data_IF_089507192566
#
_entry.id   IF_089507192566
#
_cell.length_a   1.000
_cell.length_b   1.000
_cell.length_c   1.000
_cell.angle_alpha   90.00
_cell.angle_beta   90.00
_cell.angle_gamma   90.00
#
_symmetry.space_group_name_H-M   'P 1'
#
loop_
_entity.id
_entity.type
_entity.pdbx_description
1 polymer ?
#
# COMPACT_ATOMS: atom_id res chain seq x y z
N UNK A 1 4.74 2.55 12.08
CA UNK A 1 5.45 1.25 12.72
C UNK A 1 4.93 0.78 13.96
N UNK A 2 4.27 2.16 15.25
CA UNK A 2 3.32 1.62 15.59
C UNK A 2 2.28 0.29 15.90
N UNK A 3 1.30 1.15 14.55
CA UNK A 3 0.08 -0.02 14.20
C UNK A 3 0.24 -1.48 13.92
N UNK A 4 1.36 -1.67 13.74
CA UNK A 4 1.85 -2.70 12.60
C UNK A 4 1.95 -3.90 14.34
N UNK A 5 3.06 -2.95 15.29
CA UNK A 5 3.23 -3.68 16.40
C UNK A 5 1.78 -3.95 17.42
N UNK A 6 0.80 -2.98 17.25
CA UNK A 6 -0.33 -2.84 17.97
C UNK A 6 -0.96 -4.38 17.03
N UNK A 7 -1.46 -3.89 15.97
CA UNK A 7 -1.59 -5.21 15.76
C UNK A 7 -1.50 -6.58 15.22
N UNK A 8 -0.53 -6.77 15.75
CA UNK A 8 0.96 -8.33 15.80
C UNK A 8 0.19 -8.86 14.27
N UNK A 9 0.31 -7.76 13.14
CA UNK A 9 0.47 -8.05 11.43
C UNK A 9 1.59 -9.11 11.40
N UNK A 10 1.10 -10.21 11.27
CA UNK A 10 1.84 -11.37 10.94
C UNK A 10 2.98 -11.18 9.12
N UNK A 11 3.93 -11.90 8.80
CA UNK A 11 4.51 -12.07 7.81
C UNK A 11 3.96 -12.15 6.63
N UNK A 12 3.43 -12.97 6.77
CA UNK A 12 1.66 -13.53 5.81
C UNK A 12 0.82 -12.11 5.21
N UNK A 13 0.39 -11.79 6.15
CA UNK A 13 -0.51 -10.53 6.04
C UNK A 13 0.39 -9.47 5.50
N UNK A 14 1.71 -9.31 6.03
CA UNK A 14 2.36 -8.13 5.86
C UNK A 14 2.60 -8.29 4.02
N UNK A 15 3.00 -9.47 3.80
CA UNK A 15 3.61 -9.70 2.46
C UNK A 15 2.26 -9.58 1.11
N UNK A 16 1.18 -9.64 1.66
CA UNK A 16 -0.13 -9.75 0.92
C UNK A 16 -0.14 -7.99 0.98
N UNK A 17 -0.26 -7.49 1.83
CA UNK A 17 -0.61 -5.93 1.84
C UNK A 17 0.62 -5.01 1.64
N UNK A 18 1.89 -5.59 1.06
CA UNK A 18 2.53 -5.11 0.44
C UNK A 18 2.54 -5.04 -1.21
N UNK A 19 2.11 -5.79 -1.36
CA UNK A 19 0.85 -6.40 -2.68
C UNK A 19 -0.17 -5.54 -3.06
N UNK A 20 -1.09 -5.28 -2.17
CA UNK A 20 -2.36 -4.93 -2.09
C UNK A 20 -2.26 -3.12 -2.00
N UNK A 21 -1.15 -2.57 -1.23
CA UNK A 21 -0.29 -1.20 -1.36
C UNK A 21 0.01 -0.60 -2.91
N UNK A 22 0.74 -1.57 -3.41
CA UNK A 22 1.35 -1.23 -4.71
C UNK A 22 0.29 -1.50 -5.86
N UNK A 23 -0.78 -1.94 -5.98
CA UNK A 23 -2.24 -2.30 -6.80
C UNK A 23 -3.09 -1.13 -6.43
N UNK A 24 -2.64 -0.27 -5.38
CA UNK A 24 -3.79 1.05 -4.39
C UNK A 24 -3.70 1.51 -5.69
N UNK A 25 -3.08 2.00 -6.28
CA UNK A 25 -3.03 3.91 -7.17
C UNK A 25 -2.97 3.49 -8.27
N UNK A 26 -4.12 3.83 -9.54
CA UNK A 26 -3.98 3.64 -10.76
C UNK A 26 -4.49 4.86 -11.52
N UNK A 27 -4.38 5.09 -12.79
CA UNK A 27 -4.36 6.24 -13.83
C UNK A 27 -6.34 6.92 -13.57
N UNK A 28 -6.81 7.51 -13.51
CA UNK A 28 -8.04 8.33 -13.76
C UNK A 28 -8.56 7.97 -14.67
N UNK A 29 -8.05 7.91 -16.15
CA UNK A 29 -8.19 6.92 -17.44
C UNK A 29 -8.71 5.68 -17.17
N UNK A 30 -8.06 4.95 -16.11
CA UNK A 30 -7.65 3.43 -16.52
C UNK A 30 -6.77 2.88 -16.78
N UNK A 31 -6.40 1.50 -16.71
CA UNK A 31 -5.41 0.65 -17.39
C UNK A 31 -5.68 0.20 -18.42
N UNK A 32 -4.92 -0.29 -19.35
CA UNK A 32 -5.10 -0.39 -20.62
C UNK A 32 -5.31 -2.29 -20.25
N UNK A 33 -4.98 -3.26 -19.27
CA UNK A 33 -5.49 -3.99 -19.02
C UNK A 33 -6.03 -3.77 -17.57
N UNK A 34 -7.54 -3.23 -17.93
CA UNK A 34 -7.93 -3.49 -16.22
C UNK A 34 -8.97 -4.45 -15.94
N UNK A 35 -9.51 -5.52 -16.68
CA UNK A 35 -9.96 -6.66 -16.12
C UNK A 35 -8.54 -7.59 -15.93
N UNK A 36 -7.63 -7.55 -16.11
CA UNK A 36 -6.50 -8.42 -15.66
C UNK A 36 -5.82 -7.79 -14.47
N UNK A 37 -5.82 -6.55 -14.34
CA UNK A 37 -5.24 -5.99 -13.31
C UNK A 37 -6.19 -6.06 -12.12
N UNK A 38 -7.53 -6.22 -11.98
CA UNK A 38 -8.74 -6.23 -11.37
C UNK A 38 -8.60 -7.40 -10.66
N UNK A 39 -8.68 -8.69 -11.56
CA UNK A 39 -8.43 -10.50 -10.96
C UNK A 39 -7.15 -10.45 -10.68
N UNK A 40 -5.86 -9.37 -10.78
CA UNK A 40 -5.10 -9.67 -9.53
C UNK A 40 -4.79 -8.94 -8.49
N UNK A 41 -5.53 -7.92 -8.33
CA UNK A 41 -5.69 -7.21 -7.01
C UNK A 41 -6.54 -8.48 -6.31
N UNK A 42 -7.89 -8.77 -6.61
CA UNK A 42 -8.60 -10.05 -6.13
C UNK A 42 -8.01 -11.02 -5.70
N UNK A 43 -6.93 -11.55 -6.59
CA UNK A 43 -6.65 -12.52 -6.15
C UNK A 43 -5.93 -12.22 -4.85
N UNK A 44 -4.97 -11.49 -4.51
CA UNK A 44 -4.73 -11.01 -3.42
C UNK A 44 -5.04 -10.21 -1.61
N UNK A 45 -6.07 -9.97 -2.74
CA UNK A 45 -7.42 -9.48 -1.39
C UNK A 45 -7.95 -11.08 -0.70
N UNK A 46 -8.05 -12.32 -1.84
CA UNK A 46 -8.22 -13.78 -1.16
C UNK A 46 -6.85 -14.27 -0.34
N UNK A 47 -5.82 -13.82 -0.91
CA UNK A 47 -5.03 -14.29 0.01
C UNK A 47 -4.48 -14.31 1.56
N UNK A 48 -4.68 -12.97 1.19
CA UNK A 48 -5.27 -11.81 2.66
C UNK A 48 -6.30 -12.33 4.28
N UNK A 49 -7.23 -12.51 3.57
CA UNK A 49 -8.53 -13.15 3.91
C UNK A 49 -7.87 -15.25 4.08
N UNK A 50 -7.10 -15.06 3.39
CA UNK A 50 -6.34 -16.62 3.88
C UNK A 50 -5.59 -16.33 5.24
N UNK A 51 -4.39 -15.57 4.96
CA UNK A 51 -3.88 -15.37 5.89
C UNK A 51 -4.37 -15.02 7.47
N UNK A 52 -5.28 -14.47 7.15
CA UNK A 52 -6.19 -14.04 8.37
C UNK A 52 -6.97 -15.23 8.90
N UNK A 53 -7.52 -16.16 8.28
CA UNK A 53 -8.12 -17.39 7.88
C UNK A 53 -7.40 -19.05 9.35
N UNK A 54 -5.78 -18.17 8.72
CA UNK A 54 -4.60 -18.93 9.28
C UNK A 54 -4.23 -18.93 11.08
N UNK A 55 -4.58 -17.62 11.66
CA UNK A 55 -4.29 -16.71 13.06
C UNK A 55 -6.24 -16.88 13.36
N UNK A 56 -7.16 -16.59 12.99
CA UNK A 56 -8.12 -16.30 13.64
C UNK A 56 -9.16 -17.41 13.22
N UNK A 57 -10.01 -17.80 14.41
CA UNK A 57 -10.91 -18.79 14.23
C UNK A 57 -12.03 -18.35 14.34
N UNK A 58 -12.93 -18.40 13.53
CA UNK A 58 -14.77 -17.79 13.23
C UNK A 58 -14.79 -16.69 12.34
N UNK A 59 -15.89 -16.72 12.00
CA UNK A 59 -16.24 -15.59 10.75
C UNK A 59 -16.18 -13.92 11.35
N UNK A 60 -16.23 -13.99 12.62
CA UNK A 60 -16.67 -12.78 12.53
C UNK A 60 -15.35 -12.17 13.28
N UNK A 61 -14.45 -13.00 14.01
CA UNK A 61 -12.79 -12.46 14.23
C UNK A 61 -12.31 -11.88 13.36
N UNK A 62 -12.34 -13.19 11.83
CA UNK A 62 -11.83 -12.58 10.78
C UNK A 62 -12.18 -11.60 9.76
N UNK A 63 -13.06 -11.18 9.72
CA UNK A 63 -13.91 -9.95 9.53
C UNK A 63 -13.73 -9.03 9.90
N UNK A 64 -13.17 -9.19 11.80
CA UNK A 64 -12.72 -7.60 12.19
C UNK A 64 -11.57 -7.71 11.82
N UNK A 65 -10.44 -8.56 11.72
CA UNK A 65 -9.27 -8.20 11.28
C UNK A 65 -8.84 -8.16 10.36
N UNK A 66 -9.67 -8.27 9.51
CA UNK A 66 -9.65 -7.96 7.69
C UNK A 66 -9.90 -6.59 7.42
N UNK A 67 -11.01 -5.88 8.28
CA UNK A 67 -11.51 -4.61 8.45
C UNK A 67 -9.87 -3.83 9.15
N UNK A 68 -9.49 -4.35 9.94
CA UNK A 68 -8.51 -3.11 10.92
C UNK A 68 -7.25 -3.86 9.77
N UNK A 69 -7.04 -4.53 9.04
CA UNK A 69 -5.94 -4.60 7.97
C UNK A 69 -6.36 -3.63 7.22
N UNK A 70 -7.61 -3.41 6.08
CA UNK A 70 -7.32 -2.49 5.02
C UNK A 70 -7.56 -1.42 5.46
N UNK A 71 -7.78 -0.82 7.06
CA UNK A 71 -8.30 0.35 7.32
C UNK A 71 -6.60 0.81 7.52
N UNK A 72 -5.79 0.23 8.04
CA UNK A 72 -4.48 0.31 8.02
C UNK A 72 -3.82 0.47 6.73
N UNK A 73 -4.08 -0.11 5.70
CA UNK A 73 -3.76 0.35 4.31
C UNK A 73 -4.25 1.25 3.70
N UNK A 74 -5.71 2.02 4.10
CA UNK A 74 -6.04 3.16 3.80
C UNK A 74 -5.58 4.61 4.42
N UNK A 75 -4.72 3.81 5.86
CA UNK A 75 -4.08 5.24 6.32
C UNK A 75 -2.39 5.20 5.76
N UNK A 76 -2.33 4.10 5.16
CA UNK A 76 -0.68 4.33 4.25
C UNK A 76 -1.31 4.84 3.23
N UNK A 77 -2.17 4.87 2.65
CA UNK A 77 -2.08 5.67 1.16
C UNK A 77 -2.03 6.88 1.74
N UNK A 78 -2.91 7.91 2.84
CA UNK A 78 -3.38 8.68 2.61
C UNK A 78 -1.35 9.33 3.78
N UNK A 79 -0.97 8.58 3.88
CA UNK A 79 0.67 8.97 4.17
C UNK A 79 1.76 8.79 2.96
N UNK A 80 1.22 8.22 2.18
CA UNK A 80 1.94 7.97 1.26
C UNK A 80 1.72 9.13 0.17
N UNK A 81 0.36 9.66 0.52
CA UNK A 81 0.40 11.01 -0.14
C UNK A 81 1.27 12.21 0.24
N UNK A 82 0.96 12.62 1.33
CA UNK A 82 1.77 13.56 1.97
C UNK A 82 3.24 13.59 2.10
N UNK A 83 3.92 12.53 1.70
CA UNK A 83 5.05 11.92 1.64
C UNK A 83 5.73 12.06 -0.02
N UNK A 84 4.80 11.63 -0.65
CA UNK A 84 4.75 12.62 -2.15
C UNK A 84 4.71 13.46 -2.35
N UNK A 85 4.21 14.54 -1.82
CA UNK A 85 3.46 15.95 -1.89
C UNK A 85 4.84 16.78 -1.48
N UNK A 86 5.85 16.13 -0.55
CA UNK A 86 6.83 16.47 0.41
C UNK A 86 8.02 16.44 -1.02
N UNK A 87 8.03 14.94 -1.01
CA UNK A 87 9.33 14.60 -2.09
C UNK A 87 9.02 15.93 -3.48
N UNK A 88 8.18 15.88 -3.66
CA UNK A 88 7.99 17.05 -5.22
C UNK A 88 8.22 18.20 -4.86
N UNK A 89 7.93 18.45 -3.57
CA UNK A 89 8.18 20.06 -3.31
C UNK A 89 9.95 20.18 -3.54
N UNK A 90 10.52 19.13 -2.78
CA UNK A 90 12.08 19.10 -2.16
C UNK A 90 12.57 18.62 -3.66
N UNK A 91 12.22 17.79 -4.70
CA UNK A 91 12.48 18.05 -6.02
C UNK A 91 12.58 19.12 -7.50
N UNK A 92 11.27 20.14 -6.42
CA UNK A 92 11.15 21.39 -7.65
C UNK A 92 12.72 22.09 -6.69
N UNK A 93 12.53 22.16 -5.69
CA UNK A 93 13.47 23.38 -4.66
C UNK A 93 15.20 22.69 -4.51
N UNK A 94 14.94 21.17 -5.23
CA UNK A 94 16.27 20.71 -4.63
C UNK A 94 17.69 21.49 -5.16
N UNK A 95 17.88 22.76 -5.96
CA UNK A 95 18.86 23.00 -5.91
C UNK A 95 19.23 24.44 -4.91
N UNK A 96 17.93 24.92 -4.43
CA UNK A 96 17.71 25.92 -3.32
C UNK A 96 18.36 24.61 -2.25
N UNK A 97 17.33 23.94 -1.73
CA UNK A 97 17.65 23.24 -0.37
C UNK A 97 19.17 22.46 -0.31
N UNK A 98 19.79 22.70 -1.57
CA UNK A 98 21.03 21.81 -1.75
C UNK A 98 20.71 19.82 -1.51
N UNK A 99 19.49 19.67 -1.72
CA UNK A 99 19.08 18.03 -2.18
C UNK A 99 19.50 17.63 -3.13
N UNK A 100 20.34 16.65 -3.54
CA UNK A 100 20.34 15.49 -4.37
C UNK A 100 19.49 14.08 -4.72
N UNK A 101 19.06 14.30 -6.03
CA UNK A 101 18.34 13.11 -6.17
C UNK A 101 19.23 12.17 -7.40
N UNK A 102 19.40 11.06 -7.11
CA UNK A 102 19.76 9.86 -8.32
C UNK A 102 18.59 10.20 -9.08
N UNK A 103 19.15 9.38 -10.34
CA UNK A 103 19.19 9.24 -11.74
C UNK A 103 17.71 8.28 -11.45
N UNK A 104 17.77 7.19 -11.26
CA UNK A 104 16.18 6.32 -10.89
C UNK A 104 15.40 7.16 -9.69
N UNK A 105 15.60 7.77 -8.73
CA UNK A 105 14.83 8.61 -8.63
C UNK A 105 14.09 9.88 -9.18
N UNK A 106 15.12 10.35 -9.75
CA UNK A 106 14.28 11.70 -10.58
C UNK A 106 13.53 11.34 -12.24
N UNK A 107 13.92 9.76 -12.40
CA UNK A 107 13.31 9.34 -13.45
C UNK A 107 11.76 8.97 -13.23
N UNK A 108 11.69 8.58 -11.88
CA UNK A 108 10.33 7.90 -11.27
C UNK A 108 9.44 9.78 -11.34
N UNK A 109 10.28 10.48 -10.49
CA UNK A 109 9.70 11.70 -10.28
C UNK A 109 9.46 12.67 -11.63
N UNK A 110 10.50 12.63 -12.06
CA UNK A 110 9.79 13.40 -13.48
C UNK A 110 8.59 13.07 -14.38
#
# INVERSE_FOLDING_TARGET
PQEFVKLQVSQEEFLCMKVLLLLNTIPLEGLRSQTQFEEMRSSYIRELIKAIGLRQKGVVSSSQRFYQLTKLLDNLHDLVKQLHLYCLNTFIQSRALSVEFPEMMSEVIA
#
